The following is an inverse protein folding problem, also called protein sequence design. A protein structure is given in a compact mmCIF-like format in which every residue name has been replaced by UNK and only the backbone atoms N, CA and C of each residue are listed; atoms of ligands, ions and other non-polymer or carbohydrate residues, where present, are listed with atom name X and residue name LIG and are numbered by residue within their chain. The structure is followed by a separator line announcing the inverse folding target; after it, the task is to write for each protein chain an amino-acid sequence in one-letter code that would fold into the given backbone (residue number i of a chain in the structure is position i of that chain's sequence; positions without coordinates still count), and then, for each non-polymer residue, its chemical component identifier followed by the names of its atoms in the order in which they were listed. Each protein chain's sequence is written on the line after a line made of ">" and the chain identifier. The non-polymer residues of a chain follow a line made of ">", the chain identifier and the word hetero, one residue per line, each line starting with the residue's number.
data_IF_312771044472
#
_entry.id   IF_312771044472
#
_cell.length_a   1.000
_cell.length_b   1.000
_cell.length_c   1.000
_cell.angle_alpha   90.00
_cell.angle_beta   90.00
_cell.angle_gamma   90.00
#
_symmetry.space_group_name_H-M   'P 1'
#
loop_
_entity.id
_entity.type
_entity.pdbx_description
1 polymer ?
#
# COMPACT_ATOMS: atom_id res chain seq x y z
N UNK A 1 -4.36 69.28 -7.92
CA UNK A 1 -5.08 68.46 -9.18
C UNK A 1 -3.93 68.03 -9.98
N UNK A 2 -4.18 67.46 -10.94
CA UNK A 2 -3.40 66.06 -12.23
C UNK A 2 -2.12 65.37 -11.34
N UNK A 3 -2.48 64.02 -10.57
CA UNK A 3 -2.40 63.25 -11.35
C UNK A 3 -1.48 62.70 -12.35
N UNK A 4 -0.88 61.27 -11.78
CA UNK A 4 0.05 60.59 -12.31
C UNK A 4 0.97 59.92 -11.21
N UNK A 5 0.67 58.84 -10.11
CA UNK A 5 1.38 58.34 -9.21
C UNK A 5 1.51 56.66 -9.97
N UNK A 6 2.47 56.46 -10.80
CA UNK A 6 2.35 55.36 -11.55
C UNK A 6 1.98 54.00 -11.07
N UNK A 7 1.81 53.36 -11.23
CA UNK A 7 1.28 51.62 -10.92
C UNK A 7 2.17 50.94 -11.13
N UNK A 8 3.28 50.57 -10.16
CA UNK A 8 4.08 49.53 -10.57
C UNK A 8 2.87 48.18 -10.27
N UNK A 9 2.82 47.70 -10.83
CA UNK A 9 2.27 45.70 -10.93
C UNK A 9 2.77 44.98 -10.35
N UNK A 10 2.67 44.26 -9.51
CA UNK A 10 3.45 43.50 -8.89
C UNK A 10 4.23 42.16 -10.40
N UNK A 11 5.21 41.95 -10.36
CA UNK A 11 6.04 41.27 -10.90
C UNK A 11 4.81 39.71 -10.90
N UNK A 12 4.67 39.36 -12.26
CA UNK A 12 3.98 38.31 -12.75
C UNK A 12 4.62 37.21 -12.70
N UNK A 13 4.53 36.56 -11.40
CA UNK A 13 4.89 35.34 -11.24
C UNK A 13 4.84 34.17 -12.54
N UNK A 14 6.74 34.16 -12.86
CA UNK A 14 6.53 32.86 -13.94
C UNK A 14 6.26 31.69 -13.49
N UNK A 15 5.27 30.89 -13.95
CA UNK A 15 4.66 29.69 -14.14
C UNK A 15 5.38 28.46 -14.48
N UNK A 16 6.71 29.01 -13.82
CA UNK A 16 7.94 28.12 -13.72
C UNK A 16 8.40 27.15 -12.57
N UNK A 17 7.33 27.05 -11.68
CA UNK A 17 8.24 26.04 -10.66
C UNK A 17 7.08 24.79 -10.54
N UNK A 18 7.55 24.04 -11.64
CA UNK A 18 7.35 22.72 -11.66
C UNK A 18 7.16 21.75 -10.44
N UNK A 19 5.44 21.80 -9.86
CA UNK A 19 4.77 21.23 -9.15
C UNK A 19 5.89 20.21 -7.89
N UNK A 20 5.64 21.12 -6.99
CA UNK A 20 5.90 20.61 -5.66
C UNK A 20 4.89 19.98 -4.80
N UNK A 21 4.42 18.64 -5.03
CA UNK A 21 3.43 18.75 -4.72
C UNK A 21 3.73 18.54 -2.90
N UNK A 22 2.78 19.44 -2.37
CA UNK A 22 3.37 19.38 -0.89
C UNK A 22 3.52 18.13 0.02
N UNK A 23 4.67 17.51 -0.03
CA UNK A 23 5.18 16.22 0.67
C UNK A 23 4.28 16.34 2.25
N UNK A 24 3.16 15.03 2.44
CA UNK A 24 3.00 15.19 3.88
C UNK A 24 3.20 14.34 5.10
N UNK A 25 4.07 14.51 6.04
CA UNK A 25 5.16 14.12 6.81
C UNK A 25 4.33 12.90 7.33
N UNK A 26 2.66 12.79 7.81
CA UNK A 26 1.95 12.31 8.24
C UNK A 26 1.60 10.97 7.67
N UNK A 27 1.47 11.22 6.22
CA UNK A 27 1.44 10.00 5.21
C UNK A 27 2.42 9.09 4.83
N UNK A 28 3.58 9.82 5.40
CA UNK A 28 5.01 9.31 5.25
C UNK A 28 4.72 7.84 6.66
N UNK A 29 4.68 8.88 7.43
CA UNK A 29 4.89 7.81 9.01
C UNK A 29 3.84 6.55 8.54
N UNK A 30 2.19 6.89 8.38
CA UNK A 30 1.54 5.96 7.95
C UNK A 30 1.80 4.80 6.83
N UNK A 31 2.54 5.25 5.97
CA UNK A 31 3.74 3.83 5.00
C UNK A 31 4.97 3.36 5.48
N UNK A 32 5.64 4.33 6.28
CA UNK A 32 6.33 3.34 7.07
C UNK A 32 6.49 2.41 7.82
N UNK A 33 4.91 2.77 8.99
CA UNK A 33 4.06 1.64 10.26
C UNK A 33 3.40 0.65 8.93
N UNK A 34 2.56 0.81 7.76
CA UNK A 34 1.93 -0.11 7.15
C UNK A 34 3.25 -1.09 5.92
N UNK A 35 4.05 -0.62 5.98
CA UNK A 35 5.41 -1.37 5.25
C UNK A 35 6.07 -2.37 6.33
N UNK A 36 6.05 -1.67 7.99
CA UNK A 36 7.00 -2.36 9.25
C UNK A 36 6.02 -3.89 8.98
N UNK A 37 4.54 -3.43 9.28
CA UNK A 37 3.03 -4.27 9.57
C UNK A 37 3.26 -5.58 8.84
N UNK A 38 2.97 -5.24 7.10
CA UNK A 38 3.31 -6.80 5.92
C UNK A 38 4.61 -7.26 6.19
N UNK A 39 5.77 -6.51 6.29
CA UNK A 39 6.76 -7.50 6.49
C UNK A 39 6.55 -8.34 7.78
N UNK A 40 6.19 -7.64 8.73
CA UNK A 40 6.12 -8.45 10.38
C UNK A 40 4.95 -9.62 9.99
N UNK A 41 3.98 -9.16 9.19
CA UNK A 41 2.83 -10.68 8.86
C UNK A 41 3.10 -11.68 7.81
N UNK A 42 3.85 -10.70 6.87
CA UNK A 42 4.80 -12.20 5.87
C UNK A 42 5.87 -13.32 6.82
N UNK A 43 6.50 -12.08 7.61
CA UNK A 43 7.74 -13.10 8.73
C UNK A 43 6.89 -14.00 9.08
N UNK A 44 5.83 -13.88 10.04
CA UNK A 44 4.78 -14.90 10.76
C UNK A 44 4.59 -16.01 9.90
N UNK A 45 3.90 -15.64 9.13
CA UNK A 45 3.27 -16.64 7.95
C UNK A 45 4.26 -17.55 7.50
N UNK A 46 5.30 -16.76 6.56
CA UNK A 46 6.29 -17.84 6.65
C UNK A 46 6.72 -18.86 7.44
N UNK A 47 7.12 -17.95 9.16
CA UNK A 47 7.83 -18.38 9.82
C UNK A 47 6.94 -19.75 9.97
N UNK A 48 5.36 -19.82 10.32
CA UNK A 48 4.65 -20.48 10.96
C UNK A 48 4.67 -21.60 10.02
N UNK A 49 4.20 -21.10 8.49
CA UNK A 49 3.90 -22.20 7.34
C UNK A 49 5.53 -23.36 7.23
N UNK A 50 6.50 -22.61 7.82
CA UNK A 50 7.50 -23.90 7.90
C UNK A 50 7.79 -24.13 9.06
N UNK A 51 7.05 -24.70 9.78
CA UNK A 51 7.08 -25.23 11.61
C UNK A 51 8.19 -24.67 12.03
N UNK A 52 9.01 -23.46 11.88
CA UNK A 52 9.93 -22.94 12.55
C UNK A 52 9.80 -22.47 13.98
N UNK A 53 10.31 -22.77 14.56
CA UNK A 53 10.25 -22.92 16.66
C UNK A 53 8.95 -23.51 17.23
N UNK A 54 8.51 -24.47 16.43
CA UNK A 54 7.62 -25.39 17.06
C UNK A 54 5.92 -24.19 17.19
N UNK A 55 4.78 -24.93 17.96
CA UNK A 55 3.95 -24.39 18.06
C UNK A 55 3.61 -23.75 18.95
N UNK A 56 4.31 -22.77 19.29
CA UNK A 56 4.20 -21.89 20.40
C UNK A 56 3.33 -20.76 20.57
N UNK A 57 2.24 -20.86 21.15
CA UNK A 57 1.30 -19.48 20.50
C UNK A 57 1.53 -18.03 21.05
N UNK A 58 3.48 -17.79 21.15
CA UNK A 58 3.77 -16.83 21.26
C UNK A 58 4.35 -16.79 19.75
N UNK A 59 4.21 -17.10 19.14
CA UNK A 59 4.92 -16.87 17.76
C UNK A 59 3.37 -17.37 16.35
N UNK A 60 2.20 -17.26 16.61
CA UNK A 60 1.36 -17.67 15.40
C UNK A 60 -0.32 -16.24 15.76
N UNK A 61 0.42 -15.60 16.65
CA UNK A 61 -1.06 -14.64 17.22
C UNK A 61 -0.91 -13.14 16.77
N UNK A 62 0.58 -12.64 16.66
CA UNK A 62 0.84 -11.16 16.73
C UNK A 62 0.16 -10.49 15.46
N UNK A 63 0.92 -10.92 14.28
CA UNK A 63 0.51 -10.14 13.06
C UNK A 63 -0.44 -11.24 12.36
N UNK A 64 -0.93 -12.47 12.40
CA UNK A 64 -2.01 -13.01 11.61
C UNK A 64 -3.34 -12.72 12.39
N UNK A 65 -3.45 -12.36 13.58
CA UNK A 65 -4.77 -12.54 14.30
C UNK A 65 -4.80 -11.24 15.17
N UNK A 66 -3.67 -10.59 15.35
CA UNK A 66 -3.82 -9.28 16.08
C UNK A 66 -3.63 -9.14 17.57
N UNK A 67 -3.40 -10.58 18.18
CA UNK A 67 -4.05 -10.38 19.32
C UNK A 67 -4.99 -10.89 20.05
N UNK A 68 -6.05 -11.99 19.04
CA UNK A 68 -6.70 -12.89 19.03
C UNK A 68 -8.19 -11.84 18.31
N UNK A 69 -7.72 -10.53 18.22
CA UNK A 69 -8.95 -9.91 17.47
C UNK A 69 -9.50 -9.87 16.25
N UNK A 70 -8.63 -11.51 15.57
CA UNK A 70 -9.40 -11.51 14.12
C UNK A 70 -8.78 -10.37 12.57
N UNK A 71 -7.92 -9.86 12.99
CA UNK A 71 -7.46 -8.81 12.34
C UNK A 71 -5.97 -9.08 11.71
N UNK A 72 -5.82 -8.53 10.86
CA UNK A 72 -4.37 -9.05 9.77
C UNK A 72 -3.76 -7.81 9.99
N UNK A 73 -2.15 -7.52 10.16
CA UNK A 73 -1.62 -6.43 9.84
C UNK A 73 -1.06 -6.73 8.19
N UNK A 74 -0.91 -7.95 7.82
CA UNK A 74 -1.16 -7.75 5.86
C UNK A 74 -2.62 -6.84 5.40
N UNK A 75 -3.73 -7.69 5.74
CA UNK A 75 -4.86 -6.69 5.22
C UNK A 75 -4.76 -5.30 6.20
N UNK A 76 -4.63 -5.03 7.03
CA UNK A 76 -4.44 -3.32 7.45
C UNK A 76 -3.35 -2.73 7.01
N UNK A 77 -2.29 -3.17 6.66
CA UNK A 77 -1.25 -2.32 6.07
C UNK A 77 -1.97 -2.33 4.22
N UNK A 78 -2.37 -3.17 3.43
CA UNK A 78 -2.68 -2.96 2.25
C UNK A 78 -3.75 -1.90 1.90
N UNK A 79 -4.58 -2.20 3.06
CA UNK A 79 -5.81 -0.96 3.12
C UNK A 79 -5.42 0.16 3.60
N UNK A 80 -4.07 0.97 3.77
CA UNK A 80 -3.64 1.55 4.24
C UNK A 80 -2.72 2.43 3.44
N UNK A 81 -2.44 1.45 2.55
CA UNK A 81 -1.45 1.69 0.98
C UNK A 81 -2.60 1.93 0.13
N UNK A 82 -3.45 1.57 -0.27
CA UNK A 82 -4.42 2.09 -1.26
C UNK A 82 -5.54 3.24 -0.85
N UNK A 83 -5.80 3.20 0.38
CA UNK A 83 -6.15 4.89 0.64
C UNK A 83 -5.34 5.51 0.99
N UNK A 84 -4.13 5.56 1.10
CA UNK A 84 -3.24 6.42 0.96
C UNK A 84 -2.85 7.06 -0.44
N UNK A 85 -3.15 5.89 -1.50
CA UNK A 85 -2.97 5.82 -2.91
C UNK A 85 -4.37 6.80 -3.39
N UNK A 86 -5.33 6.73 -2.90
CA UNK A 86 -6.48 7.23 -3.41
C UNK A 86 -6.45 8.96 -2.92
N UNK A 87 -6.34 9.14 -1.50
CA UNK A 87 -6.16 10.61 -1.07
C UNK A 87 -5.29 11.12 -1.73
N UNK A 88 -3.80 10.87 -2.50
CA UNK A 88 -3.22 11.43 -3.14
C UNK A 88 -3.89 11.81 -4.66
N UNK A 89 -4.55 10.75 -4.91
CA UNK A 89 -5.62 11.32 -6.69
C UNK A 89 -7.01 11.95 -5.97
N UNK A 90 -6.85 12.27 -4.69
CA UNK A 90 -8.38 13.21 -4.66
C UNK A 90 -8.45 14.50 -5.32
N UNK A 91 -7.28 15.22 -5.59
CA UNK A 91 -7.45 16.46 -6.52
C UNK A 91 -7.68 16.25 -7.54
N UNK A 92 -8.15 15.07 -8.06
CA UNK A 92 -8.02 14.85 -9.59
C UNK A 92 -9.77 15.20 -9.60
N UNK A 93 -10.75 14.10 -8.63
CA UNK A 93 -12.10 14.33 -8.67
C UNK A 93 -12.43 15.23 -9.50
N UNK A 94 -12.22 16.72 -9.43
CA UNK A 94 -12.96 17.48 -9.51
C UNK A 94 -12.58 18.48 -10.56
N UNK A 95 -11.00 18.12 -11.02
CA UNK A 95 -10.66 19.18 -12.09
C UNK A 95 -10.73 18.86 -13.33
N UNK A 96 -11.32 20.14 -13.31
CA UNK A 96 -11.84 19.78 -14.91
C UNK A 96 -10.62 20.02 -15.95
N UNK A 97 -9.61 19.94 -15.90
CA UNK A 97 -8.39 19.90 -16.43
C UNK A 97 -7.76 18.70 -17.12
N UNK A 98 -8.30 17.32 -16.01
CA UNK A 98 -7.89 15.95 -15.93
C UNK A 98 -7.47 15.50 -17.35
N UNK A 99 -6.69 14.91 -17.57
CA UNK A 99 -6.12 14.70 -19.00
C UNK A 99 -6.01 12.55 -18.57
N UNK A 100 -6.58 12.30 -19.10
CA UNK A 100 -6.10 10.59 -18.94
C UNK A 100 -4.76 10.07 -19.26
N UNK A 101 -4.34 10.18 -20.53
CA UNK A 101 -2.86 10.05 -20.78
C UNK A 101 -1.85 10.32 -20.15
N UNK A 102 -2.28 11.82 -19.84
CA UNK A 102 -1.07 12.11 -19.12
C UNK A 102 -1.09 11.28 -17.20
N UNK A 103 -2.36 11.38 -16.90
CA UNK A 103 -2.07 10.02 -15.27
C UNK A 103 -1.49 8.96 -15.48
N UNK A 104 -2.02 8.10 -17.19
CA UNK A 104 -1.74 7.15 -17.07
C UNK A 104 0.07 6.76 -17.55
N UNK A 105 0.82 7.64 -18.04
CA UNK A 105 2.26 8.32 -18.10
C UNK A 105 2.59 8.69 -16.82
N UNK A 106 1.96 8.82 -16.50
CA UNK A 106 2.91 9.18 -14.87
C UNK A 106 2.65 8.56 -13.98
N UNK A 107 1.78 7.67 -13.75
CA UNK A 107 1.83 6.12 -12.96
C UNK A 107 2.35 5.15 -13.19
N UNK A 108 2.48 5.13 -14.64
CA UNK A 108 2.88 4.09 -15.63
C UNK A 108 4.45 4.31 -14.82
N UNK A 109 5.10 5.23 -15.19
CA UNK A 109 6.74 5.04 -14.34
C UNK A 109 6.43 5.06 -13.11
N UNK A 110 5.79 5.34 -12.62
CA UNK A 110 6.18 5.42 -10.75
C UNK A 110 6.08 3.71 -10.30
N UNK A 111 5.23 3.71 -11.18
CA UNK A 111 4.98 1.73 -10.15
C UNK A 111 5.64 0.70 -11.58
N UNK A 112 5.62 0.44 -12.51
CA UNK A 112 6.67 -0.02 -13.18
C UNK A 112 8.16 -0.22 -13.40
N UNK A 113 8.59 1.14 -13.55
CA UNK A 113 10.50 0.94 -13.12
C UNK A 113 11.05 0.46 -12.08
N UNK A 114 10.33 0.51 -10.23
CA UNK A 114 10.87 -0.10 -9.32
C UNK A 114 10.38 -1.23 -9.58
N UNK A 115 9.15 -2.10 -10.17
CA UNK A 115 8.65 -3.09 -10.71
C UNK A 115 9.57 -4.13 -11.29
N UNK A 116 10.14 -3.45 -12.27
CA UNK A 116 10.88 -4.34 -13.42
C UNK A 116 11.90 -4.74 -12.70
N UNK A 117 12.71 -3.34 -12.43
CA UNK A 117 14.20 -3.38 -11.91
C UNK A 117 13.83 -4.26 -10.67
N UNK A 118 12.94 -4.55 -9.73
CA UNK A 118 12.75 -5.77 -8.39
C UNK A 118 12.81 -6.86 -9.60
N UNK A 119 11.61 -6.75 -10.32
CA UNK A 119 11.64 -8.69 -10.76
C UNK A 119 13.13 -8.99 -11.43
N UNK A 120 13.32 -8.53 -12.79
CA UNK A 120 14.78 -8.73 -13.07
C UNK A 120 15.95 -8.63 -12.47
N UNK A 121 15.82 -7.87 -11.04
CA UNK A 121 17.06 -8.93 -10.01
C UNK A 121 16.44 -9.83 -9.16
N UNK A 122 15.09 -10.14 -8.84
CA UNK A 122 14.94 -11.38 -8.70
C UNK A 122 15.59 -12.52 -9.39
N UNK A 123 14.65 -12.21 -10.62
CA UNK A 123 14.81 -13.17 -11.87
C UNK A 123 16.59 -13.50 -12.23
N UNK A 124 17.68 -12.48 -12.25
CA UNK A 124 18.81 -12.95 -12.69
C UNK A 124 19.11 -13.82 -10.78
N UNK A 125 19.16 -13.13 -10.14
CA UNK A 125 19.31 -14.02 -8.89
C UNK A 125 18.91 -15.18 -9.11
N UNK A 126 17.83 -15.84 -9.11
CA UNK A 126 17.68 -17.15 -9.34
C UNK A 126 17.79 -18.09 -10.27
N UNK A 127 18.40 -17.24 -11.59
CA UNK A 127 18.80 -18.18 -12.68
C UNK A 127 20.45 -18.32 -11.84
N UNK A 128 20.89 -17.19 -11.14
CA UNK A 128 22.53 -17.62 -11.01
C UNK A 128 22.57 -18.71 -10.27
N UNK A 129 21.59 -19.30 -8.97
CA UNK A 129 21.15 -20.15 -8.36
C UNK A 129 20.94 -21.63 -8.68
N UNK A 130 20.61 -21.97 -10.34
CA UNK A 130 19.96 -22.51 -10.74
C UNK A 130 18.45 -22.82 -10.27
N UNK A 131 17.79 -21.69 -9.77
CA UNK A 131 16.53 -22.37 -9.19
C UNK A 131 14.94 -21.44 -10.09
N UNK A 132 15.82 -21.53 -11.43
CA UNK A 132 14.79 -21.12 -12.33
C UNK A 132 13.91 -22.45 -12.67
N UNK A 133 12.70 -23.01 -12.37
CA UNK A 133 11.85 -23.98 -13.12
C UNK A 133 11.12 -22.99 -14.00
N UNK A 134 11.20 -23.53 -15.66
CA UNK A 134 10.54 -23.00 -16.42
C UNK A 134 9.17 -23.65 -16.86
N UNK A 135 8.20 -24.20 -16.07
CA UNK A 135 7.55 -24.55 -15.88
C UNK A 135 5.49 -24.10 -16.50
N UNK A 136 5.91 -22.77 -16.16
CA UNK A 136 5.05 -22.00 -16.93
C UNK A 136 4.98 -21.97 -18.42
N UNK A 137 3.98 -21.83 -18.78
CA UNK A 137 3.69 -21.18 -20.76
C UNK A 137 4.32 -19.99 -20.66
N UNK A 138 5.41 -20.06 -21.99
CA UNK A 138 5.42 -18.79 -22.30
C UNK A 138 4.99 -17.42 -22.44
N UNK A 139 3.64 -17.85 -23.20
CA UNK A 139 2.37 -16.75 -23.20
C UNK A 139 1.79 -16.28 -21.93
N UNK A 140 2.29 -16.89 -20.78
CA UNK A 140 1.75 -16.55 -19.95
C UNK A 140 2.73 -15.00 -19.09
N UNK A 141 3.99 -15.08 -19.82
CA UNK A 141 5.02 -13.74 -19.22
C UNK A 141 4.20 -12.69 -20.22
N UNK A 142 3.72 -12.56 -20.37
CA UNK A 142 2.91 -11.11 -20.83
C UNK A 142 1.69 -10.80 -19.76
N UNK A 143 1.09 -11.38 -18.86
CA UNK A 143 0.37 -10.73 -17.65
C UNK A 143 1.63 -10.43 -16.77
N UNK A 144 2.93 -11.09 -16.55
CA UNK A 144 3.95 -10.45 -15.74
C UNK A 144 4.68 -9.13 -16.06
N UNK A 145 4.66 -8.77 -17.58
CA UNK A 145 4.68 -7.40 -18.23
C UNK A 145 3.78 -6.75 -17.59
N UNK A 146 2.87 -6.78 -17.70
CA UNK A 146 1.80 -5.99 -17.33
C UNK A 146 1.37 -5.98 -15.99
N UNK A 147 2.09 -6.93 -14.98
CA UNK A 147 2.31 -6.90 -13.71
C UNK A 147 0.94 -7.52 -12.94
N UNK A 148 0.48 -8.20 -14.38
CA UNK A 148 -1.08 -8.86 -13.30
C UNK A 148 -1.02 -10.36 -13.50
N UNK A 149 -0.24 -11.17 -13.83
CA UNK A 149 0.29 -12.20 -13.31
C UNK A 149 0.41 -13.04 -11.94
N UNK A 150 0.44 -12.33 -11.15
CA UNK A 150 0.68 -12.64 -9.60
C UNK A 150 -1.19 -12.61 -9.13
N UNK A 151 -1.49 -11.38 -9.37
CA UNK A 151 -2.83 -10.98 -9.09
C UNK A 151 -4.06 -11.53 -9.44
N UNK A 152 -3.70 -11.97 -10.65
CA UNK A 152 -5.27 -13.17 -11.63
C UNK A 152 -4.65 -14.50 -11.33
N UNK A 153 -3.22 -15.28 -10.84
CA UNK A 153 -3.16 -16.40 -10.27
C UNK A 153 -4.01 -16.48 -8.82
N UNK A 154 -3.42 -15.94 -7.71
CA UNK A 154 -3.84 -15.47 -6.59
C UNK A 154 -5.04 -15.42 -6.18
N UNK A 155 -6.00 -14.64 -7.04
CA UNK A 155 -7.84 -13.83 -7.12
C UNK A 155 -8.04 -15.06 -7.74
N UNK A 156 -7.84 -15.29 -8.74
CA UNK A 156 -8.45 -16.63 -9.72
C UNK A 156 -8.19 -18.06 -9.40
N UNK A 157 -7.57 -18.10 -8.29
CA UNK A 157 -6.68 -19.59 -8.23
C UNK A 157 -7.70 -20.85 -8.55
N UNK A 158 -8.74 -20.74 -8.73
CA UNK A 158 -9.67 -21.71 -9.03
C UNK A 158 -9.52 -21.93 -10.75
N UNK A 159 -9.42 -20.94 -11.29
CA UNK A 159 -8.99 -21.20 -12.52
C UNK A 159 -7.60 -21.84 -13.24
N UNK A 160 -6.60 -21.99 -12.31
CA UNK A 160 -5.11 -22.77 -12.13
C UNK A 160 -4.67 -21.63 -13.21
N UNK A 161 -4.59 -19.99 -13.40
CA UNK A 161 -4.27 -19.02 -14.14
C UNK A 161 -2.23 -19.58 -13.83
N UNK A 162 -1.81 -19.84 -14.69
CA UNK A 162 -0.05 -20.09 -14.00
C UNK A 162 0.79 -18.80 -14.42
N UNK A 163 1.51 -18.78 -13.31
CA UNK A 163 2.62 -17.69 -13.01
C UNK A 163 3.80 -17.49 -13.17
N UNK A 164 4.36 -16.60 -13.01
CA UNK A 164 5.87 -16.45 -13.38
C UNK A 164 6.16 -15.64 -11.88
N UNK A 165 5.45 -16.11 -10.79
CA UNK A 165 5.33 -15.74 -9.62
C UNK A 165 6.74 -14.92 -8.64
N UNK A 166 7.30 -13.93 -8.96
CA UNK A 166 8.60 -13.74 -8.35
C UNK A 166 8.66 -12.66 -7.02
N UNK A 167 8.01 -11.75 -7.21
CA UNK A 167 7.96 -10.64 -5.82
C UNK A 167 6.17 -10.18 -5.62
N UNK A 168 6.33 -9.42 -5.13
CA UNK A 168 5.08 -8.52 -4.46
C UNK A 168 4.08 -8.36 -5.47
N UNK A 169 3.63 -9.41 -6.61
CA UNK A 169 3.33 -9.13 -7.42
C UNK A 169 1.78 -9.20 -7.89
N UNK A 170 1.06 -9.98 -6.50
CA UNK A 170 -0.40 -10.02 -6.15
C UNK A 170 -0.99 -8.40 -5.75
N UNK A 171 -0.51 -7.82 -5.04
CA UNK A 171 -0.61 -6.20 -4.27
C UNK A 171 -0.27 -5.50 -5.99
N UNK A 172 1.14 -5.64 -6.42
CA UNK A 172 1.41 -4.74 -7.81
C UNK A 172 0.26 -4.93 -8.46
N UNK A 173 -0.23 -5.97 -8.83
CA UNK A 173 -1.57 -5.89 -9.90
C UNK A 173 -2.53 -5.59 -9.74
N UNK A 174 -3.29 -5.47 -8.51
CA UNK A 174 -4.07 -4.53 -7.88
C UNK A 174 -3.84 -3.42 -7.83
N UNK A 175 -2.81 -2.80 -7.83
CA UNK A 175 -2.45 -1.66 -7.82
C UNK A 175 -2.93 -0.79 -9.13
N UNK A 176 -2.19 -1.70 -10.32
CA UNK A 176 -1.97 -1.67 -11.53
C UNK A 176 -3.70 -1.40 -11.86
N UNK A 177 -4.55 -2.31 -11.26
CA UNK A 177 -6.10 -2.69 -11.54
C UNK A 177 -6.90 -1.42 -11.27
N UNK A 178 -6.46 -0.72 -10.20
CA UNK A 178 -7.24 0.25 -9.28
C UNK A 178 -7.15 1.54 -10.41
N UNK A 179 -4.99 1.55 -10.62
CA UNK A 179 -4.83 2.55 -11.73
C UNK A 179 -5.69 3.14 -12.68
N UNK A 180 -5.49 1.78 -13.65
CA UNK A 180 -6.27 2.16 -14.94
C UNK A 180 -7.31 2.34 -14.65
N UNK A 181 -8.28 1.71 -13.72
CA UNK A 181 -10.19 2.09 -13.47
C UNK A 181 -10.53 3.67 -13.00
N UNK A 182 -8.94 3.81 -12.08
CA UNK A 182 -9.10 5.11 -11.70
C UNK A 182 -10.27 6.68 -12.47
N UNK A 183 -9.51 6.90 -14.06
CA UNK A 183 -10.51 7.59 -14.42
C UNK A 183 -11.73 7.29 -14.83
N UNK A 184 -12.35 6.40 -14.52
CA UNK A 184 -13.44 6.11 -14.60
C UNK A 184 -14.37 5.87 -13.24
N UNK A 185 -13.84 5.51 -12.27
CA UNK A 185 -14.30 5.90 -10.84
C UNK A 185 -13.95 7.53 -10.66
N UNK A 186 -13.67 7.98 -11.12
CA UNK A 186 -13.09 9.34 -10.86
C UNK A 186 -14.43 10.47 -11.42
N UNK A 187 -14.77 9.57 -12.95
CA UNK A 187 -15.85 10.39 -13.19
C UNK A 187 -16.96 9.81 -13.06
N UNK A 188 -17.72 8.69 -12.28
CA UNK A 188 -18.48 8.26 -11.42
C UNK A 188 -18.62 9.30 -10.33
N UNK A 189 -17.72 9.52 -9.87
CA UNK A 189 -17.65 10.01 -8.11
C UNK A 189 -18.13 11.53 -8.57
N UNK A 190 -17.43 12.07 -9.78
CA UNK A 190 -17.41 13.96 -10.36
C UNK A 190 -19.25 14.03 -10.38
N UNK A 191 -19.54 12.51 -11.50
CA UNK A 191 -21.20 12.91 -11.68
C UNK A 191 -22.18 12.27 -10.55
N UNK A 192 -22.22 11.60 -10.05
CA UNK A 192 -23.13 10.81 -9.27
C UNK A 192 -22.79 10.64 -7.66
N UNK A 193 -21.58 10.96 -7.46
CA UNK A 193 -21.19 11.72 -5.78
C UNK A 193 -21.59 10.11 -5.25
N UNK A 194 -22.37 10.19 -4.24
CA UNK A 194 -22.78 9.31 -3.05
C UNK A 194 -23.41 7.66 -4.24
N UNK A 195 -24.24 8.06 -4.92
CA UNK A 195 -24.27 6.63 -5.54
C UNK A 195 -23.46 5.81 -5.97
N UNK A 196 -22.36 6.49 -6.16
CA UNK A 196 -20.98 5.78 -7.07
C UNK A 196 -20.27 5.34 -5.50
N UNK A 197 -19.87 5.77 -4.58
CA UNK A 197 -20.17 4.75 -2.99
C UNK A 197 -20.88 3.88 -3.06
N UNK A 198 -22.04 4.04 -2.99
CA UNK A 198 -22.94 3.03 -2.53
C UNK A 198 -22.80 1.52 -3.27
N UNK A 199 -22.79 1.92 -4.80
CA UNK A 199 -22.79 0.63 -5.87
C UNK A 199 -21.47 0.17 -5.37
N UNK A 200 -20.40 1.09 -5.24
CA UNK A 200 -19.22 0.13 -4.75
C UNK A 200 -18.82 -0.71 -3.56
N UNK A 201 -19.13 0.06 -2.73
CA UNK A 201 -19.41 -0.59 -1.11
C UNK A 201 -20.14 -2.34 -1.09
N UNK A 202 -21.18 -1.52 -2.38
CA UNK A 202 -21.85 -3.20 -2.17
C UNK A 202 -21.54 -4.14 -3.40
N UNK A 203 -21.27 -3.65 -4.74
CA UNK A 203 -20.10 -4.36 -4.94
C UNK A 203 -18.75 -5.52 -4.41
N UNK A 204 -18.08 -4.73 -3.41
CA UNK A 204 -17.31 -4.85 -2.54
C UNK A 204 -17.64 -6.29 -1.34
N UNK A 205 -19.25 -6.08 -1.15
CA UNK A 205 -19.18 -7.31 -0.22
C UNK A 205 -20.12 -8.24 -1.10
N UNK A 206 -20.98 -7.95 -2.35
CA UNK A 206 -21.21 -9.11 -3.02
C UNK A 206 -20.82 -9.83 -3.65
N UNK A 207 -19.53 -9.12 -4.43
CA UNK A 207 -18.48 -10.28 -5.10
C UNK A 207 -17.83 -11.48 -4.54
N UNK A 208 -17.21 -11.60 -3.58
CA UNK A 208 -16.63 -12.50 -2.42
C UNK A 208 -17.99 -13.38 -1.88
N UNK A 209 -18.93 -12.97 -1.94
CA UNK A 209 -20.21 -13.47 -1.36
C UNK A 209 -20.61 -14.53 -2.33
N UNK A 210 -20.38 -14.14 -3.76
CA UNK A 210 -20.80 -15.06 -5.15
C UNK A 210 -19.94 -15.91 -5.17
N UNK A 211 -18.43 -15.60 -5.29
CA UNK A 211 -17.24 -16.30 -5.47
C UNK A 211 -17.29 -17.15 -4.43
N UNK A 212 -18.09 -16.96 -3.28
CA UNK A 212 -17.85 -18.22 -2.14
C UNK A 212 -18.61 -19.55 -2.73
N UNK A 213 -19.79 -19.28 -3.03
CA UNK A 213 -20.69 -19.59 -4.09
C UNK A 213 -19.73 -21.53 -4.75
N UNK A 214 -19.14 -20.15 -5.53
CA UNK A 214 -18.03 -21.08 -6.82
C UNK A 214 -16.92 -21.83 -5.92
N UNK A 215 -16.47 -21.48 -4.64
CA UNK A 215 -15.39 -22.57 -4.78
C UNK A 215 -14.04 -21.49 -4.88
N UNK A 216 -14.04 -19.85 -4.75
CA UNK A 216 -13.44 -19.26 -4.75
C UNK A 216 -13.34 -18.65 -3.31
N UNK A 217 -12.04 -18.37 -2.81
CA UNK A 217 -10.95 -17.54 -1.52
C UNK A 217 -12.33 -16.02 -1.58
N UNK A 218 -13.22 -16.79 -0.79
CA UNK A 218 -14.50 -15.31 -0.31
C UNK A 218 -13.42 -13.79 0.57
N UNK A 219 -12.22 -13.44 -0.26
CA UNK A 219 -11.67 -12.26 0.38
C UNK A 219 -11.61 -11.09 0.27
N UNK A 220 -12.35 -9.79 0.46
CA UNK A 220 -13.06 -8.67 -0.10
C UNK A 220 -11.42 -8.08 -0.77
N UNK A 221 -10.59 -8.44 0.03
CA UNK A 221 -9.05 -7.81 -0.78
C UNK A 221 -9.21 -8.22 -1.70
N UNK A 222 -9.00 -9.90 -2.00
CA UNK A 222 -8.43 -10.41 -3.04
C UNK A 222 -9.05 -9.61 -4.99
N UNK A 223 -10.09 -9.34 -4.79
CA UNK A 223 -10.65 -8.96 -5.74
C UNK A 223 -10.96 -7.55 -5.92
N UNK A 224 -11.06 -7.02 -7.20
CA UNK A 224 -11.02 -5.15 -7.62
C UNK A 224 -11.41 -4.83 -6.91
N UNK A 225 -12.76 -5.46 -6.67
CA UNK A 225 -14.18 -4.11 -6.34
C UNK A 225 -13.15 -3.93 -4.91
N UNK A 226 -12.69 -4.72 -3.53
CA UNK A 226 -12.44 -4.52 -2.55
C UNK A 226 -10.88 -3.49 -2.86
N UNK A 227 -10.20 -3.88 -3.35
CA UNK A 227 -9.00 -2.60 -3.78
C UNK A 227 -9.11 -1.19 -4.56
N UNK A 228 -10.21 -1.27 -4.82
CA UNK A 228 -11.34 0.04 -5.53
C UNK A 228 -11.89 0.35 -4.66
N UNK A 229 -12.40 -0.01 -4.04
CA UNK A 229 -13.58 0.78 -2.91
C UNK A 229 -12.68 1.28 -1.72
N UNK A 230 -11.53 0.68 -1.48
CA UNK A 230 -10.22 1.12 -0.42
C UNK A 230 -10.08 2.16 -1.18
N UNK A 231 -9.36 2.06 -2.06
CA UNK A 231 -8.55 3.19 -2.74
C UNK A 231 -9.73 4.74 -2.87
N UNK A 232 -11.04 4.13 -3.31
CA UNK A 232 -11.83 5.25 -3.59
C UNK A 232 -12.27 5.94 -2.04
N UNK A 233 -12.41 5.06 -0.81
CA UNK A 233 -12.79 5.53 0.36
C UNK A 233 -11.43 6.97 0.59
N UNK A 234 -10.45 6.58 0.77
CA UNK A 234 -9.09 7.22 0.85
C UNK A 234 -9.36 8.73 -0.15
N UNK A 235 -9.56 8.34 -1.05
CA UNK A 235 -9.95 9.25 -2.17
C UNK A 235 -11.28 10.56 -1.87
N UNK A 236 -12.28 9.78 -0.91
CA UNK A 236 -13.14 10.40 -0.62
C UNK A 236 -12.83 11.28 0.83
N UNK A 237 -12.14 11.11 1.27
CA UNK A 237 -11.99 11.34 2.46
C UNK A 237 -10.57 12.53 2.86
N UNK A 238 -9.98 12.50 1.60
CA UNK A 238 -8.74 13.46 1.24
C UNK A 238 -9.79 14.88 0.44
N UNK A 239 -11.04 14.43 -0.10
CA UNK A 239 -11.62 15.30 -0.90
C UNK A 239 -12.38 15.95 0.26
N UNK A 240 -12.97 15.75 1.41
CA UNK A 240 -13.16 15.95 2.07
C UNK A 240 -13.05 17.07 2.85
N UNK A 241 -11.74 16.68 3.29
CA UNK A 241 -10.31 17.37 4.11
C UNK A 241 -9.69 18.87 3.46
N UNK A 242 -10.28 18.46 1.57
CA UNK A 242 -10.29 19.71 1.07
C UNK A 242 -10.81 20.67 1.05
N UNK A 243 -12.23 20.35 0.81
CA UNK A 243 -13.71 21.34 0.70
C UNK A 243 -13.47 21.46 2.32
N UNK A 244 -13.29 20.97 3.25
CA UNK A 244 -13.53 22.05 4.71
C UNK A 244 -12.17 22.02 5.35
N UNK A 245 -11.51 22.45 4.61
CA UNK A 245 -9.86 22.96 5.41
C UNK A 245 -10.20 23.65 5.94
N UNK A 246 -10.70 24.89 6.65
CA UNK A 246 -11.03 26.01 7.11
C UNK A 246 -11.99 25.92 8.27
N UNK A 247 -12.88 24.81 8.08
CA UNK A 247 -14.07 24.31 8.85
C UNK A 247 -13.63 23.45 10.06
N UNK A 248 -13.57 24.06 11.43
CA UNK A 248 -12.84 23.08 12.43
C UNK A 248 -14.49 22.30 13.01
N UNK A 249 -15.00 22.56 12.81
CA UNK A 249 -16.55 21.74 13.14
C UNK A 249 -16.57 20.80 12.59
N UNK A 250 -16.55 20.86 11.27
CA UNK A 250 -16.50 19.79 9.80
C UNK A 250 -15.03 18.91 10.23
N UNK A 251 -14.31 19.04 10.44
CA UNK A 251 -12.71 18.77 11.06
C UNK A 251 -12.88 17.85 12.16
N UNK A 252 -13.11 18.35 13.22
CA UNK A 252 -13.83 17.84 14.53
C UNK A 252 -14.65 16.68 14.56
N UNK A 253 -15.29 16.83 13.63
CA UNK A 253 -16.61 15.85 13.12
C UNK A 253 -16.22 14.56 12.47
N UNK A 254 -15.15 14.67 11.72
CA UNK A 254 -14.70 13.81 11.16
C UNK A 254 -13.26 12.85 12.05
N UNK A 255 -12.82 13.88 12.61
CA UNK A 255 -11.66 13.20 13.85
C UNK A 255 -13.07 12.27 14.93
N UNK A 256 -13.73 12.72 15.30
CA UNK A 256 -14.56 11.94 15.88
C UNK A 256 -14.98 10.47 15.18
N UNK A 257 -15.28 10.76 14.00
CA UNK A 257 -15.71 9.76 13.26
C UNK A 257 -14.77 8.72 12.95
N UNK A 258 -13.89 9.31 12.58
CA UNK A 258 -12.23 8.33 12.87
C UNK A 258 -12.15 7.55 14.40
N UNK A 259 -12.32 8.04 15.20
CA UNK A 259 -11.94 7.58 16.79
C UNK A 259 -13.29 6.25 16.82
N UNK A 260 -14.66 6.73 16.41
CA UNK A 260 -15.62 5.84 16.36
C UNK A 260 -15.32 4.35 15.58
N UNK A 261 -14.84 4.78 14.37
CA UNK A 261 -14.73 3.82 13.05
C UNK A 261 -14.03 3.16 13.64
N UNK A 262 -12.80 3.62 14.53
CA UNK A 262 -11.33 2.57 15.32
C UNK A 262 -11.95 1.76 16.24
N UNK A 263 -12.87 2.55 17.25
CA UNK A 263 -13.48 1.45 18.30
C UNK A 263 -14.55 0.78 17.70
N UNK A 264 -14.95 0.78 16.94
CA UNK A 264 -16.37 -0.25 16.39
C UNK A 264 -15.38 -1.08 15.84
N UNK A 265 -14.43 -0.77 14.60
CA UNK A 265 -13.60 -2.03 13.83
C UNK A 265 -13.02 -3.10 15.44
N UNK A 266 -12.32 -2.58 16.70
CA UNK A 266 -12.07 -3.27 17.28
C UNK A 266 -12.72 -4.33 18.13
N UNK A 267 -14.45 -3.80 18.36
CA UNK A 267 -15.10 -4.40 19.16
C UNK A 267 -16.29 -5.45 18.19
N UNK A 268 -16.21 -5.05 17.03
CA UNK A 268 -16.51 -5.81 16.12
C UNK A 268 -15.73 -7.25 15.82
N UNK A 269 -14.97 -7.54 16.09
CA UNK A 269 -13.84 -8.62 16.70
C UNK A 269 -14.32 -9.71 17.45
N UNK A 270 -15.81 -8.80 18.32
CA UNK A 270 -16.80 -10.37 18.80
C UNK A 270 -17.44 -10.81 18.02
N UNK A 271 -17.83 -10.47 16.90
CA UNK A 271 -18.80 -10.98 15.59
C UNK A 271 -18.12 -11.92 14.78
N UNK A 272 -18.06 -13.72 15.18
CA UNK A 272 -17.66 -14.29 14.34
C UNK A 272 -17.97 -14.23 12.54
N UNK A 273 -17.20 -13.90 11.92
CA UNK A 273 -17.17 -14.01 10.51
C UNK A 273 -16.18 -13.84 9.57
N UNK A 274 -15.59 -14.49 8.32
CA UNK A 274 -14.75 -14.47 7.36
C UNK A 274 -14.74 -13.64 6.67
N UNK A 275 -16.17 -13.17 6.17
CA UNK A 275 -15.96 -11.93 4.95
C UNK A 275 -15.97 -10.89 5.94
N UNK A 276 -16.27 -10.40 6.69
CA UNK A 276 -16.38 -9.55 8.00
C UNK A 276 -14.60 -8.89 8.00
N UNK A 277 -13.12 -9.92 8.66
CA UNK A 277 -12.43 -9.47 8.35
C UNK A 277 -11.50 -8.54 7.50
N UNK A 278 -11.86 -8.62 6.15
CA UNK A 278 -10.73 -7.71 5.44
C UNK A 278 -12.00 -6.21 5.58
N UNK A 279 -12.99 -6.08 5.87
CA UNK A 279 -14.28 -4.58 5.91
C UNK A 279 -13.41 -4.35 7.34
N UNK A 280 -13.35 -5.45 8.56
CA UNK A 280 -13.13 -4.75 9.76
C UNK A 280 -11.31 -4.02 9.42
N UNK A 281 -10.40 -4.51 8.55
CA UNK A 281 -9.06 -4.06 8.78
C UNK A 281 -9.90 -2.81 7.37
N UNK A 282 -10.08 -2.70 6.88
CA UNK A 282 -10.32 -1.31 6.01
C UNK A 282 -11.32 -0.05 6.75
N UNK A 283 -11.97 -0.65 7.81
CA UNK A 283 -12.52 0.25 8.92
C UNK A 283 -11.95 0.57 9.71
N UNK A 284 -10.65 -0.25 10.49
CA UNK A 284 -9.68 -0.09 11.33
C UNK A 284 -8.72 0.90 10.30
N UNK A 285 -8.16 0.97 9.33
CA UNK A 285 -7.85 1.63 8.46
C UNK A 285 -7.52 3.09 7.93
N UNK A 286 -9.25 2.96 7.85
CA UNK A 286 -10.00 4.66 7.59
C UNK A 286 -9.98 4.91 9.09
N UNK A 287 -10.34 4.32 9.90
CA UNK A 287 -9.98 5.20 11.56
C UNK A 287 -9.17 5.68 12.01
N UNK A 288 -7.99 5.07 11.43
CA UNK A 288 -6.33 5.53 11.76
C UNK A 288 -6.00 6.42 11.01
N UNK A 289 -6.46 6.52 9.43
CA UNK A 289 -5.99 7.55 8.23
C UNK A 289 -6.76 9.06 9.06
N UNK A 290 -8.12 8.68 9.29
CA UNK A 290 -8.80 9.73 9.56
C UNK A 290 -8.30 10.55 11.31
N UNK A 291 -7.65 9.66 11.71
CA UNK A 291 -7.75 10.67 13.04
C UNK A 291 -6.17 11.00 13.07
N UNK A 292 -5.14 10.79 12.12
CA UNK A 292 -3.80 10.79 11.68
C UNK A 292 -3.81 12.40 10.60
N UNK A 293 -4.65 12.22 9.63
CA UNK A 293 -4.65 13.05 8.56
C UNK A 293 -5.74 14.57 9.43
N UNK A 294 -6.41 13.85 10.12
CA UNK A 294 -7.49 15.50 11.12
C UNK A 294 -6.83 15.22 12.20
N UNK A 295 -6.00 15.32 12.76
CA UNK A 295 -5.12 15.80 14.59
C UNK A 295 -4.61 16.79 14.04
N UNK A 296 -4.26 17.73 14.83
CA UNK A 296 -3.67 18.65 15.07
C UNK A 296 -4.49 19.93 14.04
N UNK A 297 -5.65 20.31 13.94
CA UNK A 297 -6.69 21.36 13.66
C UNK A 297 -5.77 22.72 13.53
N UNK A 298 -4.81 23.01 13.73
CA UNK A 298 -3.66 24.14 13.46
C UNK A 298 -3.09 23.97 12.20
N UNK A 299 -3.19 24.39 11.13
CA UNK A 299 -2.78 24.69 9.82
C UNK A 299 -1.36 25.53 10.35
N UNK A 300 -0.33 24.92 10.69
CA UNK A 300 1.17 24.99 11.19
C UNK A 300 1.71 24.39 9.66
N UNK A 301 2.30 26.03 8.65
CA UNK A 301 2.62 25.53 7.39
C UNK A 301 4.14 24.45 8.15
N UNK A 302 3.89 23.54 7.02
CA UNK A 302 5.06 22.65 7.02
C UNK A 302 6.10 22.87 6.95
N UNK A 303 6.81 24.38 7.24
CA UNK A 303 8.26 24.62 6.93
C UNK A 303 8.96 24.75 8.27
N UNK A 304 8.56 24.27 9.47
CA UNK A 304 8.56 23.83 10.72
C UNK A 304 8.61 22.25 11.68
N UNK A 305 8.59 21.18 10.55
CA UNK A 305 8.64 19.90 11.97
C UNK A 305 10.14 19.70 10.94
N UNK A 306 10.71 19.78 12.53
CA UNK A 306 12.40 20.03 12.72
C UNK A 306 12.94 19.12 11.90
N UNK A 307 13.91 19.78 11.51
CA UNK A 307 15.35 19.15 10.55
C UNK A 307 16.16 17.96 11.52
N UNK A 308 14.93 17.16 12.75
CA UNK A 308 15.76 15.82 13.31
C UNK A 308 15.99 14.78 12.28
N UNK A 309 16.78 14.17 12.61
CA UNK A 309 17.75 12.25 12.18
C UNK A 309 16.28 11.50 11.79
N UNK A 310 15.36 11.62 13.46
CA UNK A 310 13.92 10.99 12.78
C UNK A 310 13.00 11.59 11.51
N UNK A 311 13.07 12.78 11.73
CA UNK A 311 12.33 13.10 10.24
C UNK A 311 12.71 12.59 9.05
N UNK A 312 14.59 12.49 8.80
CA UNK A 312 14.91 12.10 7.51
C UNK A 312 14.64 10.60 7.43
N UNK A 313 14.86 9.81 8.38
CA UNK A 313 14.81 8.67 8.46
C UNK A 313 13.44 8.40 7.92
N UNK A 314 12.58 8.51 8.88
CA UNK A 314 10.78 8.66 8.09
C UNK A 314 10.70 8.90 7.06
N UNK A 315 11.02 9.84 6.03
CA UNK A 315 11.05 10.17 4.72
C UNK A 315 11.49 8.75 3.58
N UNK A 316 13.04 8.67 4.51
CA UNK A 316 13.59 8.44 3.65
C UNK A 316 12.97 6.70 3.70
N UNK A 317 12.60 6.05 4.51
CA UNK A 317 11.85 5.07 4.86
C UNK A 317 10.28 4.71 3.75
N UNK A 318 10.13 5.70 4.14
CA UNK A 318 8.63 6.10 2.84
C UNK A 318 8.65 6.12 1.71
N UNK A 319 10.22 7.15 1.02
CA UNK A 319 10.25 6.89 -0.31
C UNK A 319 10.72 5.11 -0.74
N UNK A 320 11.39 4.24 0.22
CA UNK A 320 11.80 3.01 -0.05
C UNK A 320 10.49 2.21 0.01
N UNK A 321 9.36 2.56 0.98
CA UNK A 321 8.09 1.80 1.39
C UNK A 321 7.76 0.72 0.15
N UNK A 322 7.81 1.54 -1.41
CA UNK A 322 7.44 1.08 -2.49
C UNK A 322 8.64 -0.54 -2.99
N UNK A 323 9.66 -0.88 -2.82
CA UNK A 323 10.50 -1.47 -2.93
C UNK A 323 10.44 -2.84 -2.05
N UNK A 324 10.18 -2.00 -0.79
CA UNK A 324 10.43 -3.03 0.62
C UNK A 324 8.92 -3.81 0.35
N UNK A 325 7.70 -3.31 -0.14
CA UNK A 325 6.69 -4.28 -0.80
C UNK A 325 6.62 -5.04 -1.49
N UNK A 326 7.79 -5.15 -2.54
CA UNK A 326 8.11 -5.77 -3.99
C UNK A 326 8.80 -6.90 -3.03
N UNK A 327 9.79 -6.78 -2.20
CA UNK A 327 10.87 -7.76 -2.21
C UNK A 327 10.97 -8.20 -1.11
N UNK A 328 9.79 -8.10 0.63
CA UNK A 328 9.62 -8.81 1.59
C UNK A 328 9.69 -10.03 1.66
N UNK A 329 8.81 -10.52 0.77
CA UNK A 329 8.66 -12.15 0.61
C UNK A 329 9.77 -12.91 0.45
N UNK A 330 10.36 -12.57 -0.46
CA UNK A 330 11.45 -13.38 -1.11
C UNK A 330 12.51 -13.33 -0.48
N UNK A 331 12.96 -12.02 0.47
CA UNK A 331 14.22 -11.80 1.14
C UNK A 331 13.31 -12.91 2.43
N UNK A 332 12.36 -12.69 3.04
CA UNK A 332 11.89 -13.38 3.94
C UNK A 332 12.27 -15.07 3.83
N UNK A 333 11.76 -15.40 3.04
CA UNK A 333 11.59 -16.92 2.56
C UNK A 333 13.35 -16.82 2.08
N UNK A 334 14.33 -16.37 1.79
CA UNK A 334 15.37 -16.81 1.44
C UNK A 334 16.17 -17.08 3.17
N UNK A 335 15.55 -16.14 3.66
CA UNK A 335 16.61 -16.05 5.36
C UNK A 335 15.77 -16.76 5.49
N UNK A 336 14.29 -17.27 5.96
CA UNK A 336 13.55 -18.25 6.68
C UNK A 336 14.08 -19.81 5.94
N UNK A 337 14.31 -19.43 4.67
CA UNK A 337 15.20 -20.82 4.32
C UNK A 337 16.46 -21.75 4.45
N UNK A 338 17.20 -20.05 4.95
CA UNK A 338 18.74 -20.73 5.95
C UNK A 338 18.90 -20.95 7.16
N UNK A 339 17.67 -20.75 7.70
CA UNK A 339 17.72 -20.76 9.15
C UNK A 339 16.57 -22.28 9.57
N UNK A 340 16.02 -22.55 8.59
CA UNK A 340 14.85 -23.95 9.13
C UNK A 340 15.51 -25.05 9.21
N UNK A 341 17.35 -25.57 8.78
CA UNK A 341 17.83 -26.36 9.16
C UNK A 341 18.84 -26.45 10.46
N UNK A 342 18.92 -25.08 11.43
CA UNK A 342 19.81 -24.56 12.52
C UNK A 342 18.01 -25.19 13.57
N UNK A 343 16.70 -25.22 13.56
CA UNK A 343 15.92 -25.00 14.17
C UNK A 343 15.88 -27.03 14.53
N UNK A 344 16.75 -27.58 15.45
CA UNK A 344 16.74 -28.90 15.41
C UNK A 344 15.50 -29.29 16.57
N UNK A 345 15.33 -30.89 16.60
CA UNK A 345 14.36 -30.87 17.63
C UNK A 345 14.64 -30.48 19.09
N UNK A 346 16.37 -30.12 19.61
CA UNK A 346 16.62 -29.88 20.41
C UNK A 346 17.03 -28.01 20.95
N UNK A 347 17.29 -27.67 20.04
CA UNK A 347 17.12 -26.27 19.83
C UNK A 347 15.68 -25.34 18.94
N UNK A 348 14.86 -25.24 20.10
CA UNK A 348 13.56 -24.48 19.76
C UNK A 348 14.37 -23.32 19.64
N UNK A 349 13.98 -22.23 18.65
CA UNK A 349 13.58 -20.98 18.70
C UNK A 349 13.23 -20.34 19.68
N UNK A 350 13.96 -19.47 20.43
CA UNK A 350 13.44 -19.03 21.68
C UNK A 350 12.63 -17.87 21.31
N UNK A 351 11.70 -17.21 21.88
CA UNK A 351 11.47 -15.83 21.86
C UNK A 351 12.43 -14.59 21.13
N UNK A 352 13.34 -14.62 22.14
CA UNK A 352 14.30 -13.92 21.79
C UNK A 352 15.05 -13.64 20.04
N UNK A 353 15.06 -14.91 20.01
CA UNK A 353 15.53 -15.60 18.76
C UNK A 353 14.64 -14.75 17.70
N UNK A 354 13.58 -15.32 17.68
CA UNK A 354 11.96 -14.74 16.85
C UNK A 354 12.13 -13.24 16.86
N UNK A 355 12.13 -12.64 18.11
CA UNK A 355 11.90 -11.19 17.65
C UNK A 355 13.88 -10.21 17.13
N UNK A 356 14.68 -10.55 17.44
CA UNK A 356 15.80 -11.05 16.86
C UNK A 356 15.72 -11.04 15.19
N UNK A 357 15.31 -11.70 14.56
CA UNK A 357 15.29 -11.96 13.59
C UNK A 357 14.40 -10.99 12.43
N UNK A 358 13.29 -10.81 13.43
CA UNK A 358 12.19 -10.54 12.49
C UNK A 358 12.48 -9.08 12.37
N UNK A 359 13.64 -7.84 13.80
CA UNK A 359 14.23 -7.39 13.76
C UNK A 359 15.26 -6.87 12.36
N UNK A 360 16.15 -7.95 12.25
CA UNK A 360 17.30 -8.42 11.28
C UNK A 360 16.63 -8.20 10.09
N UNK A 361 15.50 -8.96 9.24
CA UNK A 361 14.68 -9.66 8.21
C UNK A 361 13.86 -8.05 8.09
N UNK A 362 13.22 -6.70 8.71
CA UNK A 362 12.70 -5.91 8.72
C UNK A 362 14.34 -4.52 8.30
N UNK A 363 15.50 -4.83 8.80
CA UNK A 363 16.46 -3.75 8.25
C UNK A 363 17.17 -4.78 6.78
N UNK A 364 17.07 -5.33 6.95
CA UNK A 364 17.27 -6.09 5.60
C UNK A 364 16.94 -5.79 4.38
N UNK A 365 15.80 -5.58 4.22
CA UNK A 365 14.30 -5.45 3.73
C UNK A 365 14.54 -4.27 3.00
N UNK A 366 15.13 -3.08 4.50
CA UNK A 366 15.12 -1.88 4.19
C UNK A 366 16.47 -1.20 3.44
N UNK A 367 17.31 -2.32 3.94
CA UNK A 367 18.76 -2.27 3.65
C UNK A 367 18.74 -2.53 1.67
N UNK A 368 18.14 -3.66 1.42
CA UNK A 368 18.20 -4.39 -0.30
C UNK A 368 16.99 -2.96 -0.28
N UNK A 369 16.09 -2.53 -0.11
CA UNK A 369 15.16 -1.61 -0.72
C UNK A 369 16.23 -0.60 -1.29
N UNK A 370 17.03 0.09 0.07
CA UNK A 370 17.68 1.07 -0.19
C UNK A 370 19.21 0.99 -1.63
N UNK A 371 19.39 -0.20 -1.62
CA UNK A 371 20.37 -0.75 -2.84
C UNK A 371 19.60 -0.52 -4.25
N UNK A 372 18.80 -0.99 -4.48
CA UNK A 372 17.78 -1.56 -5.46
C UNK A 372 17.24 0.43 -5.73
N UNK A 373 16.89 0.95 -4.72
CA UNK A 373 16.32 2.81 -5.35
C UNK A 373 17.14 3.44 -5.64
N UNK A 374 18.79 3.43 -5.18
CA UNK A 374 20.20 4.09 -5.75
C UNK A 374 20.71 3.91 -6.92
N UNK A 375 20.24 1.98 -7.26
CA UNK A 375 20.64 1.84 -8.67
C UNK A 375 19.13 2.42 -9.70
N UNK A 376 18.09 2.21 -9.29
CA UNK A 376 16.94 3.05 -9.88
C UNK A 376 17.96 4.50 -10.22
N UNK A 377 18.39 5.33 -9.30
CA UNK A 377 18.40 6.78 -9.33
C UNK A 377 19.91 6.64 -10.29
N UNK A 378 20.46 6.11 -10.36
CA UNK A 378 21.76 6.06 -11.08
C UNK A 378 21.27 5.98 -12.80
N UNK A 379 20.79 4.97 -12.88
CA UNK A 379 20.50 4.82 -13.98
C UNK A 379 19.60 6.18 -14.80
N UNK A 380 18.53 6.80 -13.70
CA UNK A 380 17.69 7.51 -14.18
C UNK A 380 18.45 8.97 -14.52
N UNK A 381 19.62 8.94 -13.33
CA UNK A 381 20.15 10.09 -14.00
C UNK A 381 21.18 10.41 -15.22
N UNK A 382 21.52 8.76 -15.70
CA UNK A 382 22.04 8.84 -16.75
C UNK A 382 21.23 8.96 -18.08
N UNK A 383 19.96 8.61 -18.29
CA UNK A 383 19.07 8.50 -18.92
C UNK A 383 18.83 10.30 -19.43
N UNK A 384 18.93 10.94 -18.05
CA UNK A 384 18.89 12.36 -18.12
C UNK A 384 19.42 13.38 -18.60
N UNK A 385 20.63 13.26 -18.76
CA UNK A 385 22.28 13.76 -19.24
C UNK A 385 21.89 13.44 -20.49
N UNK A 386 21.69 12.76 -20.96
CA UNK A 386 21.92 12.46 -22.52
C UNK A 386 20.40 12.97 -23.08
#
# INVERSE_FOLDING_TARGET
>A
MSHEQALSAPPVATIEQVGVRKRRYRYDVLRVIAAICIIVFHFEAEFVSRGIGGSSPSHTGFALNMFGLHLSMGSLSICVFFMLSGMLSAKDIDNPSFKTWPYYRKRFLRLFIPFYIAYFVVYTVNILRGSVAFQVPAPYFLLTVFGLDGYLSSSFAPLSIPSFYLIGEWFFGALVVVTVLWPLIRWMLAKWSYVSLVVLFVLEILIPVIASHVGMIPDVLRYPTGCIATFTLGAVISKYRIKHATDRTALRKMWTLGLVMTVVAMCSTMVPGQYMGALRNQMLAAGIIIIVDFTGFRNKPSHQENNTGTHRLIVLLSDLSMYAFLFQHVIIVDVLNSVSGIADSNHGFSTIDYYCLMCFIIILVFAIAFVVSEFENAIRQKLRNR
#
